data_IF_477522763119
#
_entry.id   IF_477522763119
#
_cell.length_a   1.000
_cell.length_b   1.000
_cell.length_c   1.000
_cell.angle_alpha   90.00
_cell.angle_beta   90.00
_cell.angle_gamma   90.00
#
_symmetry.space_group_name_H-M   'P 1'
#
loop_
_entity.id
_entity.type
_entity.pdbx_description
1 polymer ?
#
# COMPACT_ATOMS: atom_id res chain seq x y z
N UNK A 1 2.33 -66.16 -7.27
CA UNK A 1 0.96 -65.11 -7.41
C UNK A 1 0.33 -64.04 -6.22
N UNK A 2 0.62 -64.23 -5.22
CA UNK A 2 0.37 -63.33 -4.07
C UNK A 2 1.37 -62.61 -3.24
N UNK A 3 2.16 -62.40 -3.90
CA UNK A 3 3.42 -61.70 -2.78
C UNK A 3 3.43 -60.29 -4.06
N UNK A 4 2.98 -60.28 -5.34
CA UNK A 4 3.34 -59.15 -5.72
C UNK A 4 2.27 -58.10 -5.94
N UNK A 5 0.92 -58.57 -5.26
CA UNK A 5 0.21 -57.87 -5.24
C UNK A 5 0.29 -56.81 -3.73
N UNK A 6 1.15 -57.74 -2.89
CA UNK A 6 1.46 -56.54 -1.15
C UNK A 6 2.64 -55.71 -1.62
N UNK A 7 2.92 -55.78 -2.86
CA UNK A 7 3.92 -55.11 -2.70
C UNK A 7 3.43 -53.43 -3.81
N UNK A 8 2.70 -53.29 -4.62
CA UNK A 8 1.70 -52.51 -5.13
C UNK A 8 1.06 -51.83 -4.16
N UNK A 9 0.84 -52.01 -3.39
CA UNK A 9 -0.67 -51.16 -2.09
C UNK A 9 0.57 -50.72 -0.96
N UNK A 10 1.59 -51.02 -1.02
CA UNK A 10 2.77 -50.28 0.00
C UNK A 10 3.06 -49.18 -0.87
N UNK A 11 2.77 -48.69 -2.27
CA UNK A 11 3.36 -47.62 -2.64
C UNK A 11 2.31 -46.76 -2.88
N UNK A 12 1.33 -46.57 -2.56
CA UNK A 12 0.22 -45.53 -2.51
C UNK A 12 -0.08 -45.04 -1.20
N UNK A 13 0.39 -45.80 -0.23
CA UNK A 13 0.73 -45.00 1.14
C UNK A 13 1.43 -43.58 1.62
N UNK A 14 2.06 -43.38 0.24
CA UNK A 14 3.09 -42.01 0.76
C UNK A 14 2.37 -40.73 0.72
N UNK A 15 0.98 -40.53 1.12
CA UNK A 15 0.47 -38.86 1.31
C UNK A 15 1.71 -38.43 1.79
N UNK A 16 2.06 -37.56 0.67
CA UNK A 16 3.30 -36.42 1.16
C UNK A 16 2.06 -35.89 1.66
N UNK A 17 2.41 -35.38 3.13
CA UNK A 17 1.71 -34.68 4.19
C UNK A 17 2.20 -32.86 3.64
N UNK A 18 1.63 -32.12 3.11
CA UNK A 18 1.90 -30.61 2.37
C UNK A 18 2.22 -30.56 4.02
N UNK A 19 3.12 -29.90 4.26
CA UNK A 19 3.30 -28.76 5.49
C UNK A 19 2.44 -27.68 5.57
N UNK A 20 1.06 -27.77 6.65
CA UNK A 20 0.58 -27.24 7.30
C UNK A 20 1.18 -25.96 7.74
N UNK A 21 1.65 -25.24 6.68
CA UNK A 21 1.81 -23.64 7.57
C UNK A 21 1.02 -23.70 8.77
N UNK A 22 1.43 -23.80 10.14
CA UNK A 22 0.72 -23.37 11.48
C UNK A 22 0.93 -21.75 11.34
N UNK A 23 0.12 -20.71 11.13
CA UNK A 23 0.07 -19.39 10.96
C UNK A 23 -1.04 -19.45 12.57
N UNK A 24 -0.20 -19.20 13.70
CA UNK A 24 -0.82 -18.80 15.01
C UNK A 24 -2.06 -18.17 15.19
N UNK A 25 -2.22 -17.41 13.94
CA UNK A 25 -3.42 -16.15 14.34
C UNK A 25 -4.61 -16.09 13.50
N UNK A 26 -4.50 -16.93 12.05
CA UNK A 26 -5.18 -16.43 10.72
C UNK A 26 -6.14 -18.00 11.20
N UNK A 27 -7.82 -17.15 11.21
CA UNK A 27 -9.05 -17.97 11.19
C UNK A 27 -8.81 -18.39 9.87
N UNK A 28 -8.63 -19.77 9.22
CA UNK A 28 -8.67 -20.40 8.05
C UNK A 28 -10.20 -20.34 7.71
N UNK A 29 -11.05 -20.65 6.27
CA UNK A 29 -11.88 -20.15 6.08
C UNK A 29 -12.96 -22.00 6.55
N UNK A 30 -11.86 -22.54 6.83
CA UNK A 30 -12.67 -24.03 7.42
C UNK A 30 -13.29 -23.85 8.81
N UNK A 31 -12.71 -23.10 9.74
CA UNK A 31 -12.98 -22.59 10.79
C UNK A 31 -14.31 -21.76 11.17
N UNK A 32 -14.46 -21.11 9.90
CA UNK A 32 -15.98 -20.68 9.78
C UNK A 32 -17.31 -20.73 9.13
N UNK A 33 -16.47 -22.00 8.14
CA UNK A 33 -17.72 -22.37 7.17
C UNK A 33 -17.60 -24.31 7.40
N UNK A 34 -18.11 -24.67 8.02
CA UNK A 34 -18.36 -26.44 8.06
C UNK A 34 -18.51 -27.10 6.67
N UNK A 35 -17.15 -26.86 6.08
CA UNK A 35 -17.41 -27.13 4.30
C UNK A 35 -16.58 -28.87 4.63
N UNK A 36 -17.40 -30.00 4.51
CA UNK A 36 -17.19 -31.18 4.27
C UNK A 36 -17.13 -31.45 2.86
N UNK A 37 -17.41 -30.63 1.96
CA UNK A 37 -17.79 -31.10 0.51
C UNK A 37 -16.29 -31.16 -0.19
N UNK A 38 -16.78 -32.21 -1.47
CA UNK A 38 -15.61 -32.28 -1.88
C UNK A 38 -14.82 -31.22 -2.46
N UNK A 39 -15.13 -29.74 -2.41
CA UNK A 39 -14.34 -28.68 -2.96
C UNK A 39 -12.95 -28.41 -1.57
N UNK A 40 -13.48 -28.98 -0.40
CA UNK A 40 -12.08 -28.93 0.36
C UNK A 40 -10.67 -29.34 0.53
N UNK A 41 -11.14 -30.81 -1.11
CA UNK A 41 -10.20 -31.20 -0.65
C UNK A 41 -9.67 -31.16 -2.48
N UNK A 42 -9.61 -29.82 -3.09
CA UNK A 42 -9.65 -29.65 -4.35
C UNK A 42 -8.77 -28.21 -4.39
N UNK A 43 -9.38 -27.20 -3.50
CA UNK A 43 -8.80 -26.21 -3.36
C UNK A 43 -7.81 -25.94 -2.19
N UNK A 44 -6.46 -25.56 -2.64
CA UNK A 44 -5.69 -25.19 -1.21
C UNK A 44 -6.11 -24.19 -0.47
N UNK A 45 -6.17 -24.28 0.75
CA UNK A 45 -6.20 -23.50 2.04
C UNK A 45 -6.09 -21.93 1.68
N UNK A 46 -6.73 -21.10 1.50
CA UNK A 46 -7.13 -20.10 1.71
C UNK A 46 -7.11 -19.82 2.74
N UNK A 47 -6.03 -19.20 4.10
CA UNK A 47 -6.53 -18.29 5.02
C UNK A 47 -6.75 -17.18 4.82
N UNK A 48 -8.12 -16.89 5.04
CA UNK A 48 -8.91 -15.37 5.12
C UNK A 48 -7.88 -14.86 6.33
N UNK A 49 -7.06 -13.59 5.69
CA UNK A 49 -6.35 -13.14 7.06
C UNK A 49 -7.47 -12.31 7.32
N UNK A 50 -7.31 -11.41 8.53
CA UNK A 50 -8.18 -10.93 9.22
C UNK A 50 -7.93 -8.95 8.49
N UNK A 51 -8.71 -7.97 8.06
CA UNK A 51 -8.37 -7.11 7.87
C UNK A 51 -7.61 -6.25 8.93
N UNK A 52 -5.86 -5.61 8.12
CA UNK A 52 -5.18 -5.04 8.70
C UNK A 52 -5.22 -3.67 8.51
N UNK A 53 -4.61 -2.54 9.53
CA UNK A 53 -3.86 -1.41 9.02
C UNK A 53 -2.63 -1.68 8.44
N UNK A 54 -2.62 -0.77 7.21
CA UNK A 54 -1.22 -1.14 6.50
C UNK A 54 0.24 -0.40 7.13
N UNK A 55 0.97 -1.02 7.58
CA UNK A 55 1.99 0.17 8.33
C UNK A 55 3.47 -0.79 7.45
N UNK A 56 3.86 -0.16 6.43
CA UNK A 56 4.97 -0.51 5.68
C UNK A 56 6.08 -0.10 6.31
N UNK A 57 7.27 -0.35 6.11
CA UNK A 57 8.64 0.50 6.71
C UNK A 57 8.55 1.78 6.56
N UNK A 58 8.19 2.04 5.65
CA UNK A 58 8.29 3.87 5.21
C UNK A 58 7.19 4.42 6.05
N UNK A 59 6.18 4.13 7.09
CA UNK A 59 5.53 4.36 7.57
C UNK A 59 5.91 4.43 9.08
N UNK A 60 6.68 3.51 9.21
CA UNK A 60 7.98 4.16 10.35
C UNK A 60 8.77 4.86 10.58
N UNK A 61 9.19 5.24 9.08
CA UNK A 61 9.97 6.51 8.88
C UNK A 61 9.15 7.73 9.26
N UNK A 62 8.16 7.67 8.55
CA UNK A 62 7.05 9.26 8.89
C UNK A 62 6.86 9.42 10.30
N UNK A 63 6.41 8.17 10.99
CA UNK A 63 6.00 8.17 12.57
C UNK A 63 7.21 8.61 13.35
N UNK A 64 8.13 8.39 13.22
CA UNK A 64 9.62 8.79 14.10
C UNK A 64 10.52 10.19 13.42
N UNK A 65 9.51 10.64 12.85
CA UNK A 65 10.09 12.10 12.50
C UNK A 65 9.82 12.95 13.71
N UNK A 66 11.01 14.03 13.68
CA UNK A 66 11.29 14.48 14.70
C UNK A 66 9.35 15.61 14.72
N UNK A 67 9.03 16.01 15.55
CA UNK A 67 7.86 17.07 15.59
C UNK A 67 8.42 18.54 14.97
N UNK A 68 7.53 19.17 13.69
CA UNK A 68 7.86 20.42 13.64
C UNK A 68 7.97 21.43 14.71
N UNK A 69 8.58 22.34 14.92
CA UNK A 69 8.64 24.14 15.59
C UNK A 69 7.22 24.44 15.36
N UNK A 70 6.71 24.66 14.33
CA UNK A 70 5.68 25.09 13.97
C UNK A 70 4.85 24.41 12.56
N UNK A 71 3.96 23.89 12.85
CA UNK A 71 2.84 23.12 12.17
C UNK A 71 2.67 23.97 10.99
N UNK A 72 2.91 23.93 9.89
CA UNK A 72 2.92 24.46 8.67
C UNK A 72 1.31 23.97 7.60
N UNK A 73 0.13 24.77 7.64
CA UNK A 73 -1.14 24.51 7.01
C UNK A 73 -0.90 23.99 5.79
N UNK A 74 -1.12 23.09 5.66
CA UNK A 74 -1.26 22.26 3.93
C UNK A 74 -2.37 21.88 3.22
N UNK A 75 -2.42 21.99 2.07
CA UNK A 75 -3.63 21.98 1.26
C UNK A 75 -3.35 20.74 0.14
N UNK A 76 -4.01 19.57 -0.20
CA UNK A 76 -4.06 18.72 -1.02
C UNK A 76 -4.98 18.82 -1.83
N UNK A 77 -5.20 19.13 -3.30
CA UNK A 77 -6.20 19.51 -4.19
C UNK A 77 -6.53 18.04 -5.26
N UNK A 78 -5.42 17.34 -6.01
CA UNK A 78 -5.08 16.27 -6.51
C UNK A 78 -4.15 15.52 -6.51
N UNK A 79 -3.55 14.44 -6.47
CA UNK A 79 -2.72 14.16 -6.41
C UNK A 79 -2.96 12.37 -7.14
N UNK A 80 -2.70 12.72 -8.28
CA UNK A 80 -3.70 11.61 -9.37
C UNK A 80 -2.78 10.77 -9.86
N UNK A 81 -3.04 9.54 -11.09
CA UNK A 81 -2.39 8.78 -11.91
C UNK A 81 -1.60 9.70 -12.86
N UNK A 82 -0.52 9.62 -13.30
CA UNK A 82 -0.76 10.82 -14.85
C UNK A 82 0.06 9.97 -15.97
N UNK A 83 0.31 8.48 -15.59
CA UNK A 83 1.08 7.10 -16.05
C UNK A 83 0.24 6.86 -17.46
N UNK A 84 -1.39 7.16 -17.34
CA UNK A 84 -1.96 6.65 -18.43
C UNK A 84 -1.66 5.12 -18.53
N UNK A 85 -1.32 4.31 -17.71
CA UNK A 85 -1.05 2.82 -18.00
C UNK A 85 -1.87 1.88 -17.70
N UNK A 86 -2.75 0.97 -18.49
CA UNK A 86 -3.36 0.23 -18.45
C UNK A 86 -3.10 -1.30 -17.63
N UNK A 87 -3.74 -2.39 -17.15
CA UNK A 87 -3.25 -3.88 -17.11
C UNK A 87 -2.98 -4.02 -18.09
N UNK A 88 -1.99 -5.03 -18.18
CA UNK A 88 -1.97 -5.67 -19.36
C UNK A 88 -2.13 -7.11 -19.20
N UNK A 89 -3.08 -7.80 -19.79
CA UNK A 89 -3.68 -8.81 -20.23
C UNK A 89 -3.31 -9.61 -21.63
N UNK A 90 -2.93 -10.97 -21.85
CA UNK A 90 -2.53 -11.65 -22.82
C UNK A 90 -4.27 -11.41 -23.49
N UNK A 91 -4.24 -11.29 -24.89
CA UNK A 91 -5.26 -11.44 -25.37
C UNK A 91 -6.75 -10.56 -25.36
N UNK A 92 -6.79 -10.02 -24.56
CA UNK A 92 -8.01 -8.92 -24.17
C UNK A 92 -7.70 -7.17 -24.03
N UNK A 93 -8.17 -6.32 -24.25
CA UNK A 93 -7.93 -5.08 -23.64
C UNK A 93 -8.60 -5.28 -22.27
N UNK A 94 -7.98 -4.71 -21.56
CA UNK A 94 -7.82 -4.52 -20.13
C UNK A 94 -8.04 -2.59 -20.13
N UNK A 95 -9.01 -2.21 -19.67
CA UNK A 95 -9.97 -1.13 -19.15
C UNK A 95 -9.37 -0.52 -18.00
N UNK A 96 -9.03 -1.70 -17.10
CA UNK A 96 -8.37 -1.47 -15.68
C UNK A 96 -7.11 -0.62 -15.83
N UNK A 97 -6.67 0.56 -14.34
CA UNK A 97 -5.78 1.01 -14.57
C UNK A 97 -4.38 0.35 -13.85
N UNK A 98 -3.11 0.20 -14.52
CA UNK A 98 -2.28 -0.55 -14.02
C UNK A 98 -1.66 -0.36 -12.22
N UNK A 99 -2.13 1.44 -12.12
CA UNK A 99 -1.99 2.04 -10.87
C UNK A 99 -2.68 2.72 -10.20
N UNK A 100 -2.67 2.08 -8.90
CA UNK A 100 -3.95 2.95 -7.69
C UNK A 100 -4.63 4.32 -8.50
N UNK A 101 -5.58 4.93 -8.45
CA UNK A 101 -6.32 5.40 -8.30
C UNK A 101 -6.48 6.57 -7.17
N UNK A 102 -6.46 5.92 -5.96
CA UNK A 102 -6.31 6.96 -4.66
C UNK A 102 -5.46 7.44 -4.18
N UNK A 103 -4.41 8.22 -5.15
CA UNK A 103 -3.27 8.66 -4.77
C UNK A 103 -3.56 10.01 -3.65
N UNK A 104 -4.60 10.52 -4.16
CA UNK A 104 -4.79 11.77 -2.77
C UNK A 104 -4.86 11.34 -1.80
N UNK A 105 -5.24 10.28 -1.78
CA UNK A 105 -5.69 9.15 -0.05
C UNK A 105 -4.63 9.02 0.27
N UNK A 106 -3.80 8.78 -0.72
CA UNK A 106 -2.26 7.94 0.19
C UNK A 106 -1.41 9.47 0.26
N UNK A 107 -1.43 10.11 -0.28
CA UNK A 107 -0.74 11.54 0.07
C UNK A 107 -1.47 11.98 1.41
N UNK A 108 -2.55 11.99 1.42
CA UNK A 108 -3.08 12.45 2.96
C UNK A 108 -2.94 11.76 3.80
N UNK A 109 -3.00 10.64 3.84
CA UNK A 109 -2.73 9.54 5.14
C UNK A 109 -1.02 9.90 5.38
N UNK A 110 -0.08 10.35 4.70
CA UNK A 110 0.96 9.93 4.57
C UNK A 110 1.26 11.49 5.59
N UNK A 111 0.90 12.54 5.10
CA UNK A 111 1.00 13.46 5.74
C UNK A 111 0.52 13.80 7.02
N UNK A 112 -1.19 13.24 7.60
CA UNK A 112 -1.14 12.96 8.75
C UNK A 112 -0.47 11.98 9.84
N UNK A 113 0.28 10.94 9.08
CA UNK A 113 1.14 10.39 9.70
C UNK A 113 2.32 10.49 10.33
N UNK A 114 2.93 11.32 9.52
CA UNK A 114 4.20 12.56 9.54
C UNK A 114 4.18 12.98 10.93
N UNK A 115 5.26 12.27 11.68
CA UNK A 115 5.63 12.57 13.23
C UNK A 115 4.33 12.76 14.47
N UNK A 116 3.40 11.35 13.90
CA UNK A 116 2.78 11.23 14.63
C UNK A 116 1.61 12.38 14.38
N UNK A 117 1.42 12.69 13.72
CA UNK A 117 0.18 13.86 13.32
C UNK A 117 0.72 15.19 13.82
N UNK A 118 2.21 15.18 14.22
CA UNK A 118 2.46 16.03 14.66
C UNK A 118 3.02 17.77 13.71
N UNK A 119 3.48 17.04 12.31
CA UNK A 119 4.18 18.09 11.36
C UNK A 119 2.98 18.88 10.31
N UNK A 120 1.92 18.65 10.09
CA UNK A 120 1.07 19.02 9.00
C UNK A 120 -0.40 19.27 9.68
N UNK A 121 -0.78 20.58 9.09
CA UNK A 121 -2.33 20.77 10.03
C UNK A 121 -3.24 20.57 8.02
N UNK A 122 -3.11 19.08 7.46
CA UNK A 122 -3.68 19.28 7.11
C UNK A 122 -5.29 19.60 6.59
N UNK A 123 -5.52 20.81 5.44
CA UNK A 123 -6.53 20.73 5.05
C UNK A 123 -7.67 20.70 3.91
N UNK A 124 -8.68 20.40 4.37
CA UNK A 124 -9.65 20.04 3.16
C UNK A 124 -9.81 20.76 2.09
N UNK A 125 -9.18 20.22 0.91
CA UNK A 125 -9.19 20.82 -0.34
C UNK A 125 -10.27 19.54 -1.68
N UNK A 126 -10.12 18.32 -1.42
CA UNK A 126 -10.46 17.46 -2.65
C UNK A 126 -11.83 17.11 -2.85
N UNK A 127 -12.52 17.60 -1.35
CA UNK A 127 -13.71 17.34 -1.06
C UNK A 127 -14.27 18.66 -0.67
N UNK A 128 -13.89 19.68 -1.01
CA UNK A 128 -13.99 21.33 -0.49
C UNK A 128 -16.04 21.36 -1.01
N UNK A 129 -16.19 21.21 -2.00
CA UNK A 129 -17.57 21.55 -2.60
C UNK A 129 -18.82 20.52 -1.62
N UNK A 130 -18.48 19.73 -0.80
CA UNK A 130 -19.19 18.94 -0.05
C UNK A 130 -19.26 19.75 1.50
N UNK A 131 -18.11 19.92 1.38
CA UNK A 131 -17.69 20.27 2.63
C UNK A 131 -18.51 22.30 2.94
N UNK A 132 -18.18 22.74 1.81
CA UNK A 132 -18.95 24.19 1.53
C UNK A 132 -20.56 23.78 1.67
N UNK A 133 -21.57 22.78 1.06
CA UNK A 133 -22.36 22.46 1.05
C UNK A 133 -22.96 22.10 2.37
N UNK A 134 -22.04 21.49 3.15
CA UNK A 134 -22.65 21.15 4.60
C UNK A 134 -22.70 22.11 5.83
N UNK A 135 -21.21 23.28 5.54
CA UNK A 135 -21.73 24.49 6.05
C UNK A 135 -22.37 25.15 5.88
N UNK A 136 -23.02 25.16 5.05
CA UNK A 136 -24.68 25.71 4.33
C UNK A 136 -25.38 25.57 5.13
N UNK A 137 -26.14 24.10 5.22
CA UNK A 137 -26.85 23.67 6.12
C UNK A 137 -26.82 23.87 7.45
N UNK A 138 -25.74 23.76 8.27
CA UNK A 138 -25.02 24.17 9.73
C UNK A 138 -25.20 25.52 9.93
N UNK A 139 -25.21 26.45 8.88
CA UNK A 139 -25.91 27.62 8.66
C UNK A 139 -27.35 27.75 8.88
N UNK A 140 -27.89 27.16 7.84
CA UNK A 140 -29.43 27.04 7.80
C UNK A 140 -29.98 26.75 9.47
N UNK A 141 -29.61 25.94 9.87
CA UNK A 141 -29.94 25.14 10.75
C UNK A 141 -29.93 26.02 11.92
N UNK A 142 -28.77 26.88 12.16
CA UNK A 142 -28.36 27.73 13.36
C UNK A 142 -29.14 29.23 13.31
N UNK A 143 -28.98 28.87 12.12
CA UNK A 143 -30.12 30.45 11.69
C UNK A 143 -31.48 30.55 11.97
N UNK A 144 -32.21 29.05 11.78
CA UNK A 144 -33.39 28.96 12.36
C UNK A 144 -33.83 28.75 13.84
N UNK A 145 -32.68 27.83 14.17
CA UNK A 145 -33.13 27.74 15.52
C UNK A 145 -32.91 28.92 16.22
N UNK A 146 -31.55 30.22 16.11
CA UNK A 146 -31.94 31.32 16.95
C UNK A 146 -33.04 31.77 16.48
N UNK A 147 -34.15 31.97 15.20
CA UNK A 147 -35.38 32.43 15.20
C UNK A 147 -36.54 32.02 16.36
N UNK A 148 -36.48 30.61 16.81
CA UNK A 148 -37.28 30.13 17.49
C UNK A 148 -36.95 30.39 18.61
N UNK A 149 -35.69 30.38 18.99
CA UNK A 149 -35.10 30.60 20.82
C UNK A 149 -34.33 31.66 20.64
N UNK A 150 -34.95 33.23 20.71
CA UNK A 150 -33.83 34.31 20.54
C UNK A 150 -33.13 34.71 21.86
N UNK A 151 -33.03 33.69 22.81
CA UNK A 151 -32.97 33.55 24.28
C UNK A 151 -31.96 32.71 24.45
N UNK A 152 -31.45 32.24 23.62
CA UNK A 152 -30.94 30.74 23.86
C UNK A 152 -28.95 30.90 23.14
N UNK A 153 -29.02 31.27 24.33
CA UNK A 153 -27.08 31.25 24.26
C UNK A 153 -26.09 30.19 24.06
N UNK A 154 -26.48 29.32 24.09
CA UNK A 154 -25.91 27.88 23.56
C UNK A 154 -25.16 28.11 22.10
N UNK A 155 -25.48 29.13 21.29
CA UNK A 155 -25.14 28.69 19.65
C UNK A 155 -24.49 30.17 19.55
N UNK A 156 -23.91 30.91 20.76
CA UNK A 156 -22.89 31.79 20.40
C UNK A 156 -21.73 31.70 20.17
N UNK A 157 -21.31 30.44 19.59
CA UNK A 157 -20.40 30.47 18.63
C UNK A 157 -20.43 30.65 17.36
N UNK A 158 -20.40 31.46 16.24
CA UNK A 158 -20.73 30.99 14.74
C UNK A 158 -19.57 30.24 14.21
N UNK A 159 -19.97 29.53 12.79
CA UNK A 159 -19.16 28.46 12.14
C UNK A 159 -17.29 29.11 11.87
N UNK A 160 -16.58 28.52 12.28
CA UNK A 160 -15.25 29.26 12.67
C UNK A 160 -14.86 29.39 11.02
N UNK A 161 -14.10 30.34 10.57
CA UNK A 161 -13.81 30.30 9.08
C UNK A 161 -12.88 29.07 8.88
N UNK A 162 -12.67 28.70 7.41
CA UNK A 162 -11.61 27.41 6.85
C UNK A 162 -10.46 28.14 7.26
N UNK A 163 -9.53 27.45 7.23
CA UNK A 163 -8.35 27.34 7.49
C UNK A 163 -7.67 28.03 6.22
N UNK A 164 -6.52 28.80 6.18
CA UNK A 164 -5.93 29.39 4.90
C UNK A 164 -4.48 28.39 4.81
N UNK A 165 -4.68 27.65 3.57
CA UNK A 165 -3.01 27.13 3.55
C UNK A 165 -2.42 28.03 2.88
N UNK A 166 -1.09 27.61 3.65
CA UNK A 166 -0.03 28.70 3.29
C UNK A 166 0.81 28.15 2.04
N UNK A 167 0.50 26.38 2.02
CA UNK A 167 1.59 25.77 1.13
C UNK A 167 0.36 24.81 0.43
N UNK A 168 0.38 24.78 -0.99
CA UNK A 168 -0.56 23.75 -1.69
C UNK A 168 0.61 22.67 -2.05
N UNK A 169 0.04 21.36 -1.96
CA UNK A 169 0.97 20.11 -2.48
C UNK A 169 0.01 19.23 -3.56
N UNK A 170 0.78 19.43 -4.87
CA UNK A 170 0.45 18.85 -5.84
C UNK A 170 1.13 17.98 -6.43
N UNK A 171 0.44 17.21 -7.42
CA UNK A 171 1.92 15.86 -7.88
C UNK A 171 0.98 14.77 -8.56
N UNK A 172 1.59 13.73 -8.45
CA UNK A 172 1.10 12.10 -9.00
C UNK A 172 2.19 11.28 -9.05
N UNK A 173 1.28 10.41 -9.41
CA UNK A 173 2.23 9.14 -9.97
C UNK A 173 2.57 9.31 -11.69
N UNK A 174 4.24 9.45 -11.67
CA UNK A 174 4.25 9.93 -13.16
C UNK A 174 5.13 9.16 -13.72
N UNK A 175 5.46 7.68 -13.22
CA UNK A 175 5.92 7.00 -13.86
C UNK A 175 5.66 5.59 -13.13
N UNK A 176 5.16 4.33 -14.16
CA UNK A 176 5.22 3.33 -13.76
C UNK A 176 5.76 2.08 -14.84
N UNK A 177 6.97 2.05 -14.47
CA UNK A 177 8.07 1.35 -15.62
C UNK A 177 7.87 -0.58 -15.00
N UNK A 178 7.61 -1.39 -16.31
CA UNK A 178 6.99 -2.75 -16.45
C UNK A 178 8.22 -3.67 -16.65
N UNK A 179 8.90 -4.35 -16.20
CA UNK A 179 9.68 -5.67 -16.94
C UNK A 179 11.19 -5.10 -16.99
N UNK A 180 11.24 -3.84 -16.60
CA UNK A 180 13.11 -3.17 -16.44
C UNK A 180 13.93 -4.34 -17.10
N UNK A 181 13.81 -5.27 -15.72
CA UNK A 181 14.71 -6.40 -15.75
C UNK A 181 13.48 -7.95 -15.64
N UNK A 182 14.07 -8.99 -16.51
CA UNK A 182 13.48 -10.03 -16.03
C UNK A 182 14.10 -11.09 -16.56
N UNK A 183 14.66 -11.85 -15.89
CA UNK A 183 15.04 -13.20 -15.89
C UNK A 183 14.59 -14.58 -15.89
N UNK A 184 15.42 -15.59 -15.60
CA UNK A 184 14.59 -16.89 -15.66
C UNK A 184 15.90 -18.05 -15.49
N UNK A 185 16.38 -19.01 -15.01
CA UNK A 185 16.86 -19.96 -15.09
C UNK A 185 15.93 -20.94 -14.65
N UNK A 186 16.26 -21.81 -15.62
CA UNK A 186 15.62 -23.48 -16.40
C UNK A 186 16.32 -24.38 -16.27
N UNK A 187 16.60 -25.51 -15.57
CA UNK A 187 17.14 -26.77 -15.54
C UNK A 187 15.91 -28.02 -15.71
N UNK A 188 16.22 -29.15 -17.07
CA UNK A 188 15.44 -29.89 -17.18
C UNK A 188 16.67 -31.22 -17.28
N UNK A 189 15.89 -32.10 -16.33
CA UNK A 189 17.46 -33.34 -16.53
C UNK A 189 16.13 -34.81 -16.34
N UNK A 190 16.35 -35.57 -16.97
CA UNK A 190 15.42 -36.99 -16.93
C UNK A 190 14.16 -36.53 -16.88
N UNK A 191 13.37 -35.39 -17.09
CA UNK A 191 11.98 -35.54 -16.95
C UNK A 191 11.68 -34.38 -15.98
N UNK A 192 12.14 -34.16 -14.96
CA UNK A 192 12.37 -33.48 -13.95
C UNK A 192 13.31 -31.88 -13.98
N UNK A 193 12.13 -30.94 -14.09
CA UNK A 193 12.28 -29.27 -14.12
C UNK A 193 12.65 -28.81 -12.88
N UNK A 194 13.46 -27.88 -12.93
CA UNK A 194 13.10 -26.37 -12.14
C UNK A 194 13.17 -25.54 -12.65
N UNK A 195 12.35 -24.31 -12.59
CA UNK A 195 12.21 -22.65 -12.99
C UNK A 195 12.48 -21.78 -11.96
N UNK A 196 13.02 -20.97 -12.49
CA UNK A 196 12.70 -19.65 -11.64
C UNK A 196 12.70 -18.24 -12.71
N UNK A 197 11.86 -17.52 -12.43
CA UNK A 197 11.47 -16.12 -13.07
C UNK A 197 11.48 -14.91 -11.99
N UNK A 198 11.84 -14.06 -12.44
CA UNK A 198 11.74 -12.68 -11.90
C UNK A 198 11.44 -11.45 -12.63
N UNK A 199 10.87 -10.77 -12.45
CA UNK A 199 10.39 -9.24 -12.86
C UNK A 199 10.63 -8.14 -11.79
N UNK A 200 11.01 -7.34 -12.25
CA UNK A 200 11.40 -5.90 -11.42
C UNK A 200 10.83 -4.58 -11.98
N UNK A 201 9.97 -4.02 -11.40
CA UNK A 201 9.08 -2.76 -12.12
C UNK A 201 9.35 -1.90 -11.21
N UNK A 202 8.85 -0.31 -11.21
CA UNK A 202 9.29 0.85 -10.72
C UNK A 202 8.05 1.65 -10.76
N UNK A 203 7.74 1.95 -9.87
CA UNK A 203 6.77 3.37 -9.93
C UNK A 203 7.31 4.53 -9.48
N UNK A 204 7.20 5.52 -10.02
CA UNK A 204 7.97 6.94 -9.84
C UNK A 204 6.76 7.61 -8.93
N UNK A 205 6.75 8.61 -7.95
CA UNK A 205 6.13 9.75 -7.77
C UNK A 205 6.72 11.03 -7.29
N UNK A 206 5.75 11.99 -8.00
CA UNK A 206 6.38 13.48 -7.60
C UNK A 206 5.41 14.30 -6.90
N UNK A 207 5.82 14.94 -5.87
CA UNK A 207 5.25 15.83 -5.03
C UNK A 207 6.06 17.31 -4.98
N UNK A 208 5.50 17.97 -5.05
CA UNK A 208 5.04 20.05 -5.68
C UNK A 208 4.58 20.48 -4.31
N UNK A 209 5.29 21.71 -3.55
CA UNK A 209 5.18 22.16 -2.62
C UNK A 209 4.70 23.66 -3.06
N UNK A 210 3.87 24.58 -3.57
CA UNK A 210 3.73 25.40 -3.73
C UNK A 210 3.47 26.54 -2.68
N UNK A 211 3.48 28.09 -2.84
CA UNK A 211 3.18 28.66 -1.57
C UNK A 211 1.90 29.22 -2.43
N UNK A 212 0.83 29.53 -1.04
CA UNK A 212 -0.14 30.42 -1.97
C UNK A 212 -0.02 31.56 -2.10
N UNK A 213 0.41 32.69 -1.10
CA UNK A 213 0.91 33.66 -1.18
C UNK A 213 1.55 34.28 -2.25
N UNK A 214 2.61 33.83 -2.85
CA UNK A 214 3.31 34.27 -4.26
C UNK A 214 3.35 33.10 -5.68
N UNK A 215 2.99 31.98 -5.27
CA UNK A 215 2.58 31.05 -6.72
C UNK A 215 3.77 30.42 -6.82
N UNK A 216 5.08 30.83 -6.30
CA UNK A 216 6.04 29.87 -6.24
C UNK A 216 6.22 28.50 -6.03
N UNK A 217 7.61 27.64 -6.57
CA UNK A 217 7.12 26.00 -6.37
C UNK A 217 8.59 26.07 -5.61
N UNK A 218 8.17 26.04 -4.29
CA UNK A 218 9.31 26.23 -3.24
C UNK A 218 10.01 25.02 -3.27
N UNK A 219 9.65 23.50 -3.54
CA UNK A 219 9.77 22.32 -3.55
C UNK A 219 9.43 21.31 -4.72
N UNK A 220 10.24 20.75 -4.72
CA UNK A 220 9.76 19.50 -5.98
C UNK A 220 10.58 18.35 -5.30
N UNK A 221 10.01 17.37 -5.32
CA UNK A 221 10.50 16.24 -4.70
C UNK A 221 9.73 15.01 -5.95
N UNK A 222 10.91 14.17 -5.98
CA UNK A 222 10.23 12.97 -6.36
C UNK A 222 11.20 11.66 -5.46
N UNK A 223 9.76 10.86 -5.44
CA UNK A 223 10.58 9.36 -5.32
C UNK A 223 10.21 8.30 -5.88
N UNK A 224 10.90 7.07 -5.71
CA UNK A 224 10.60 6.01 -6.31
C UNK A 224 10.48 4.69 -5.48
N UNK A 225 9.78 3.37 -6.07
CA UNK A 225 9.85 2.40 -5.16
C UNK A 225 9.60 1.19 -5.95
N UNK A 226 10.76 0.11 -6.58
CA UNK A 226 10.78 -0.71 -7.24
C UNK A 226 10.29 -1.91 -6.85
N UNK A 227 9.63 -2.84 -7.67
CA UNK A 227 8.58 -3.59 -7.40
C UNK A 227 9.28 -5.29 -7.15
N UNK A 228 9.68 -5.96 -6.79
CA UNK A 228 9.97 -7.39 -7.32
C UNK A 228 8.88 -8.24 -7.15
N UNK A 229 9.17 -9.16 -8.45
CA UNK A 229 7.62 -10.05 -8.81
C UNK A 229 8.66 -11.54 -9.08
N UNK A 230 8.72 -12.30 -8.14
CA UNK A 230 9.33 -14.05 -8.82
C UNK A 230 8.56 -15.13 -8.54
N UNK A 231 8.60 -16.09 -9.63
CA UNK A 231 7.94 -17.11 -9.54
C UNK A 231 9.19 -18.69 -9.59
N UNK A 232 8.76 -19.61 -8.70
CA UNK A 232 9.19 -20.52 -8.87
C UNK A 232 8.40 -21.66 -9.19
N UNK A 233 8.94 -22.87 -10.10
CA UNK A 233 7.84 -23.22 -10.91
C UNK A 233 9.16 -25.05 -10.62
N UNK A 234 8.14 -26.15 -10.65
CA UNK A 234 8.90 -27.73 -10.80
C UNK A 234 7.93 -28.39 -11.69
N UNK A 235 8.74 -28.46 -12.49
CA UNK A 235 7.54 -29.56 -13.17
C UNK A 235 8.22 -31.33 -13.33
N UNK A 236 7.43 -32.02 -13.60
CA UNK A 236 7.96 -33.42 -13.60
C UNK A 236 7.44 -33.99 -15.07
N UNK A 237 8.06 -34.24 -15.86
CA UNK A 237 7.73 -34.68 -17.07
C UNK A 237 8.05 -36.11 -17.08
N UNK A 238 7.19 -37.51 -17.11
CA UNK A 238 7.41 -38.63 -17.10
C UNK A 238 6.53 -39.68 -18.10
N UNK A 239 7.66 -39.91 -19.02
CA UNK A 239 6.96 -41.17 -19.87
C UNK A 239 6.87 -42.12 -18.95
N UNK A 240 5.74 -42.92 -18.74
CA UNK A 240 5.21 -44.07 -18.15
C UNK A 240 4.47 -45.27 -19.08
N UNK A 241 5.52 -45.91 -19.82
CA UNK A 241 5.69 -47.19 -20.81
C UNK A 241 4.55 -48.17 -20.44
N UNK A 242 3.39 -47.41 -19.85
CA UNK A 242 2.34 -48.75 -19.49
C UNK A 242 1.31 -47.98 -20.45
N UNK A 243 0.92 -48.10 -21.96
CA UNK A 243 -0.33 -47.89 -22.04
C UNK A 243 -0.59 -46.35 -22.34
N UNK A 244 0.61 -45.58 -23.11
CA UNK A 244 0.05 -44.11 -23.99
C UNK A 244 -0.08 -43.46 -23.04
N UNK A 245 -0.36 -43.12 -21.64
CA UNK A 245 -0.53 -42.63 -20.31
C UNK A 245 0.34 -41.37 -20.46
N UNK A 246 0.36 -40.30 -20.77
CA UNK A 246 1.21 -39.00 -20.89
C UNK A 246 0.99 -38.54 -18.91
N UNK A 247 1.82 -39.15 -18.01
CA UNK A 247 1.93 -37.88 -16.75
C UNK A 247 2.83 -36.51 -16.51
N UNK A 248 1.77 -35.68 -16.90
CA UNK A 248 3.02 -34.49 -17.08
C UNK A 248 2.27 -33.45 -15.03
N UNK A 249 3.29 -33.35 -14.30
CA UNK A 249 2.59 -32.70 -13.07
C UNK A 249 3.44 -31.51 -13.02
N UNK A 250 2.85 -30.28 -12.67
CA UNK A 250 3.69 -28.77 -12.91
C UNK A 250 2.95 -28.00 -11.31
N UNK A 251 3.77 -27.90 -10.60
CA UNK A 251 3.62 -27.24 -9.65
C UNK A 251 4.70 -25.86 -9.54
N UNK A 252 3.79 -24.89 -9.35
CA UNK A 252 4.31 -23.24 -9.23
C UNK A 252 4.20 -22.54 -8.61
N UNK A 253 5.23 -21.72 -7.28
CA UNK A 253 4.11 -20.57 -6.84
C UNK A 253 4.79 -19.21 -7.39
N UNK A 254 4.11 -18.16 -7.36
CA UNK A 254 4.57 -16.67 -7.81
C UNK A 254 4.19 -16.00 -6.53
N UNK A 255 4.84 -14.99 -6.49
CA UNK A 255 4.58 -13.77 -5.28
C UNK A 255 4.87 -12.77 -6.07
N UNK A 256 4.06 -11.71 -5.76
CA UNK A 256 4.05 -10.42 -6.52
C UNK A 256 3.58 -9.27 -5.26
N UNK A 257 4.98 -8.40 -5.30
CA UNK A 257 4.48 -7.03 -4.11
C UNK A 257 3.53 -6.63 -5.04
N UNK A 258 2.51 -6.11 -4.57
CA UNK A 258 1.40 -5.36 -4.60
C UNK A 258 1.78 -3.79 -4.80
N UNK A 259 1.76 -3.39 -6.31
CA UNK A 259 1.86 -2.01 -7.14
C UNK A 259 0.92 -1.13 -5.91
N UNK A 260 -0.13 -1.21 -5.46
CA UNK A 260 -0.41 -0.50 -4.39
C UNK A 260 0.29 -0.17 -3.26
N UNK A 261 0.84 -0.94 -2.78
CA UNK A 261 2.11 -1.17 -1.42
C UNK A 261 3.07 -0.34 -1.92
N UNK A 262 3.50 -0.65 -3.32
CA UNK A 262 4.56 0.09 -3.97
C UNK A 262 4.35 1.98 -3.83
N UNK A 263 3.76 2.00 -4.39
CA UNK A 263 2.62 3.11 -4.30
C UNK A 263 2.90 4.31 -3.34
N UNK A 264 2.03 3.44 -2.03
CA UNK A 264 2.03 3.88 -1.13
C UNK A 264 3.42 4.17 -0.19
N UNK A 265 4.18 3.47 -0.17
CA UNK A 265 5.94 3.54 0.01
C UNK A 265 6.22 4.57 -0.92
N UNK A 266 6.52 4.63 -1.84
CA UNK A 266 7.14 6.15 -2.82
C UNK A 266 6.18 7.11 -2.19
N UNK A 267 4.88 7.48 -2.15
CA UNK A 267 4.02 8.27 -1.70
C UNK A 267 4.70 8.89 0.02
N UNK A 268 5.12 7.95 0.48
CA UNK A 268 5.55 8.24 1.94
C UNK A 268 6.80 8.66 2.30
N UNK A 269 7.79 7.93 1.05
CA UNK A 269 9.01 8.59 1.02
C UNK A 269 9.11 9.80 0.63
N UNK A 270 8.17 9.91 -0.58
CA UNK A 270 8.51 11.10 -0.95
C UNK A 270 7.96 12.39 0.50
N UNK A 271 7.09 12.15 1.15
CA UNK A 271 7.05 12.84 2.12
C UNK A 271 7.89 13.62 3.31
N UNK A 272 8.61 11.70 3.87
CA UNK A 272 10.02 12.04 4.27
C UNK A 272 11.03 13.32 3.63
N UNK A 273 10.63 13.17 2.68
CA UNK A 273 11.83 13.57 1.78
C UNK A 273 11.30 14.98 1.41
N UNK A 274 10.22 15.46 1.47
CA UNK A 274 10.11 17.12 1.68
C UNK A 274 10.01 17.97 2.95
N UNK A 275 9.62 16.76 3.80
CA UNK A 275 10.53 17.17 5.03
C UNK A 275 11.59 17.89 5.57
N UNK A 276 12.58 16.93 4.90
CA UNK A 276 13.66 17.14 4.97
C UNK A 276 14.73 18.39 4.12
N UNK A 277 14.49 18.24 2.90
CA UNK A 277 14.50 19.10 2.09
C UNK A 277 14.24 21.04 2.51
N UNK A 278 12.43 20.50 2.92
CA UNK A 278 11.84 22.19 3.52
C UNK A 278 12.63 22.62 5.00
N UNK A 279 13.24 21.69 5.39
CA UNK A 279 13.85 22.04 6.86
C UNK A 279 15.76 22.85 6.44
N UNK A 280 15.81 21.41 5.48
CA UNK A 280 17.41 22.42 4.60
C UNK A 280 17.53 23.91 4.37
N UNK A 281 16.41 23.67 3.28
CA UNK A 281 15.93 24.85 2.58
C UNK A 281 15.31 26.13 3.69
N UNK A 282 14.98 25.87 4.82
CA UNK A 282 14.53 27.03 5.71
C UNK A 282 12.87 27.28 6.04
N UNK A 283 12.07 26.35 5.13
CA UNK A 283 11.10 27.06 4.66
C UNK A 283 9.97 26.09 6.40
N UNK A 284 10.43 25.30 6.75
CA UNK A 284 9.74 24.84 8.12
C UNK A 284 11.13 24.62 9.10
N UNK A 285 10.91 24.04 10.50
CA UNK A 285 12.00 23.64 11.25
C UNK A 285 11.52 22.57 11.72
N UNK A 286 12.30 21.41 12.02
CA UNK A 286 12.47 20.34 12.84
C UNK A 286 12.76 20.76 13.99
N UNK A 287 12.03 20.48 15.32
CA UNK A 287 12.21 20.45 16.20
C UNK A 287 13.28 19.83 17.25
N UNK A 288 14.56 20.64 17.24
CA UNK A 288 15.70 19.66 18.09
C UNK A 288 15.40 19.04 19.08
N UNK A 289 15.53 17.65 18.93
CA UNK A 289 15.16 16.73 20.25
C UNK A 289 16.77 17.46 21.28
N UNK A 290 16.49 18.14 22.49
CA UNK A 290 17.04 18.01 23.28
C UNK A 290 17.51 16.82 23.79
N UNK A 291 18.80 15.86 23.49
CA UNK A 291 19.02 14.93 23.94
C UNK A 291 19.61 15.66 25.02
N UNK A 292 18.96 15.60 26.53
CA UNK A 292 19.74 15.76 27.38
C UNK A 292 20.86 15.53 27.84
N UNK A 293 21.51 16.71 27.94
CA UNK A 293 23.03 17.35 28.69
C UNK A 293 23.15 16.55 29.87
N UNK A 294 23.30 15.29 30.29
CA UNK A 294 22.87 14.83 31.73
C UNK A 294 24.61 15.50 31.90
N UNK A 295 24.22 16.64 32.92
CA UNK A 295 25.04 17.35 33.62
C UNK A 295 26.14 16.58 34.50
N UNK A 296 27.18 16.04 34.22
CA UNK A 296 28.24 15.56 34.48
C UNK A 296 28.73 16.61 35.65
N UNK A 297 28.22 16.98 36.27
CA UNK A 297 28.92 17.74 37.50
C UNK A 297 28.44 17.40 38.74
N UNK A 298 29.43 16.37 39.63
CA UNK A 298 29.86 16.15 40.93
C UNK A 298 30.96 15.07 40.43
N UNK A 299 32.03 15.66 40.73
CA UNK A 299 33.16 15.64 42.38
C UNK A 299 34.55 16.48 41.85
#
# INVERSE_FOLDING_TARGET
MKWVVTLALLLVSGCASVPTMKHEDNKCLHDIVDVKTLIEKAIPFTCIEEAKEIRLPTHYELLVLPPAENMPVVAVYQFTDKTGQRKRRDGIADFSTAVTQAGTELLIDALKTAGGGTWFRVVERAGLDNLVRERQIVRSARDEHKKQNPDDDEIKEGIQPLLFAGIVLEGGIIGYDTNLESGGRGMRYFGIGKSQQYRRDEVTVSIRGISTLTGEILLNVQARKTILSYGAGFDVFRFVDLDTRLVEYEDGVAENESVTFATRAAVEAAVVALIKQGDERGFWVLQKQHLGENDEKDT
#
